data_IF_406826091843
#
_entry.id   IF_406826091843
#
_cell.length_a   1.000
_cell.length_b   1.000
_cell.length_c   1.000
_cell.angle_alpha   90.00
_cell.angle_beta   90.00
_cell.angle_gamma   90.00
#
_symmetry.space_group_name_H-M   'P 1'
#
loop_
_entity.id
_entity.type
_entity.pdbx_description
1 polymer ?
#
# COMPACT_ATOMS: atom_id res chain seq x y z
N UNK A 1 -19.30 -7.52 11.44
CA UNK A 1 -17.98 -8.25 11.40
C UNK A 1 -17.32 -7.77 10.13
N UNK A 2 -17.12 -6.44 10.41
CA UNK A 2 -16.20 -5.82 9.42
C UNK A 2 -14.72 -6.10 8.52
N UNK A 3 -14.92 -6.84 8.06
CA UNK A 3 -13.59 -7.35 7.45
C UNK A 3 -12.96 -6.42 6.13
N UNK A 4 -12.26 -5.80 6.99
CA UNK A 4 -11.52 -5.15 6.61
C UNK A 4 -10.29 -5.87 6.24
N UNK A 5 -10.25 -6.34 5.03
CA UNK A 5 -9.12 -7.16 4.70
C UNK A 5 -7.50 -6.24 4.52
N UNK A 6 -6.99 -5.64 5.54
CA UNK A 6 -6.22 -4.57 5.18
C UNK A 6 -4.91 -5.63 4.63
N UNK A 7 -3.63 -4.43 3.99
CA UNK A 7 -2.79 -5.33 3.24
C UNK A 7 -1.72 -6.24 3.96
N UNK A 8 -1.91 -7.13 3.18
CA UNK A 8 -1.02 -8.16 4.05
C UNK A 8 0.20 -9.15 3.39
N UNK A 9 1.19 -9.24 3.87
CA UNK A 9 2.25 -10.02 3.57
C UNK A 9 1.93 -10.89 2.65
N UNK A 10 2.46 -10.71 1.17
CA UNK A 10 2.26 -11.69 0.05
C UNK A 10 2.68 -13.22 0.64
N UNK A 11 4.23 -13.18 1.30
CA UNK A 11 4.22 -15.03 2.02
C UNK A 11 3.65 -15.38 2.85
N UNK A 12 3.62 -14.40 4.21
CA UNK A 12 3.44 -14.91 5.37
C UNK A 12 1.93 -14.73 5.87
N UNK A 13 0.97 -14.03 4.75
CA UNK A 13 -0.23 -13.28 4.56
C UNK A 13 -0.25 -12.02 6.61
N UNK A 14 1.11 -12.20 7.19
CA UNK A 14 0.57 -10.99 8.12
C UNK A 14 0.54 -9.73 7.63
N UNK A 15 -0.32 -8.55 9.05
CA UNK A 15 -0.41 -8.00 8.87
C UNK A 15 0.48 -6.55 9.21
N UNK A 16 1.32 -7.19 9.72
CA UNK A 16 2.55 -6.31 10.24
C UNK A 16 3.45 -5.95 9.42
N UNK A 17 3.37 -5.16 8.74
CA UNK A 17 4.19 -4.59 7.70
C UNK A 17 5.05 -3.25 7.84
N UNK A 18 6.27 -2.92 7.60
CA UNK A 18 6.95 -1.28 7.72
C UNK A 18 6.97 -1.21 6.46
N UNK A 19 7.13 0.52 6.15
CA UNK A 19 7.30 1.01 5.23
C UNK A 19 8.68 1.41 5.24
N UNK A 20 9.69 1.44 4.38
CA UNK A 20 11.12 1.21 3.98
C UNK A 20 11.36 2.58 3.38
N UNK A 21 10.53 2.68 2.23
CA UNK A 21 10.22 3.57 1.15
C UNK A 21 9.54 4.17 0.20
N UNK A 22 9.40 4.97 0.39
CA UNK A 22 7.90 5.78 -0.47
C UNK A 22 8.43 6.84 -1.41
N UNK A 23 7.71 6.38 -2.76
CA UNK A 23 7.70 7.47 -3.73
C UNK A 23 6.65 7.70 -4.66
N UNK A 24 6.60 8.83 -4.32
CA UNK A 24 5.02 9.77 -4.92
C UNK A 24 5.34 9.91 -6.66
N UNK A 25 4.19 9.06 -7.38
CA UNK A 25 3.98 9.38 -8.71
C UNK A 25 2.83 10.19 -9.23
N UNK A 26 2.40 11.25 -9.70
CA UNK A 26 1.54 11.94 -10.09
C UNK A 26 -0.18 11.23 -9.53
N UNK A 27 -0.76 10.29 -9.45
CA UNK A 27 -1.73 9.92 -9.28
C UNK A 27 -1.98 8.47 -8.06
N UNK A 28 -0.56 8.17 -8.19
CA UNK A 28 0.00 6.74 -7.27
C UNK A 28 1.04 7.08 -5.82
N UNK A 29 0.76 6.45 -5.02
CA UNK A 29 2.71 6.15 -4.65
C UNK A 29 2.77 4.43 -4.28
N UNK A 30 4.11 4.62 -4.97
CA UNK A 30 4.69 3.57 -4.84
C UNK A 30 6.08 2.93 -3.35
N UNK A 31 5.29 2.30 -2.85
CA UNK A 31 5.85 2.15 -1.19
C UNK A 31 6.67 0.71 -1.18
N UNK A 32 8.03 0.76 -1.01
CA UNK A 32 8.52 -0.43 -0.51
C UNK A 32 8.44 -0.89 0.76
N UNK A 33 8.00 -2.21 1.26
CA UNK A 33 7.39 -2.78 2.77
C UNK A 33 8.17 -3.93 3.05
N UNK A 34 8.89 -3.90 4.59
CA UNK A 34 9.46 -5.02 4.93
C UNK A 34 8.28 -5.94 5.76
N UNK A 35 8.17 -6.99 5.66
CA UNK A 35 7.20 -7.95 6.64
C UNK A 35 8.18 -7.93 8.03
N UNK A 36 7.40 -7.40 9.13
CA UNK A 36 8.10 -8.06 9.99
C UNK A 36 8.16 -9.30 11.18
N UNK A 37 7.16 -10.25 10.08
CA UNK A 37 7.04 -11.25 10.72
C UNK A 37 8.21 -12.46 9.77
N UNK A 38 8.61 -12.29 9.01
CA UNK A 38 9.14 -13.17 7.78
C UNK A 38 10.52 -12.54 7.07
N UNK A 39 10.02 -10.86 7.26
CA UNK A 39 11.52 -10.48 7.03
C UNK A 39 11.59 -9.47 5.52
N UNK A 40 10.70 -10.66 4.31
CA UNK A 40 10.08 -10.33 3.17
C UNK A 40 9.88 -8.72 2.76
N UNK A 41 10.63 -9.09 1.57
CA UNK A 41 10.58 -7.20 1.13
C UNK A 41 9.78 -7.11 -0.35
N UNK A 42 8.93 -6.08 -0.23
CA UNK A 42 7.81 -6.45 -1.44
C UNK A 42 7.11 -4.47 -1.81
N UNK A 43 6.72 -4.14 -3.28
CA UNK A 43 6.29 -3.11 -3.42
C UNK A 43 4.94 -2.98 -3.79
N UNK A 44 4.19 -2.03 -3.26
CA UNK A 44 3.15 -1.90 -3.12
C UNK A 44 2.97 -0.14 -4.22
N UNK A 45 1.92 -0.71 -4.83
CA UNK A 45 1.45 0.93 -6.17
C UNK A 45 0.02 0.87 -5.16
N UNK A 46 -0.10 2.14 -4.46
CA UNK A 46 -1.35 2.37 -3.82
C UNK A 46 -1.96 3.66 -4.82
N UNK A 47 -2.90 3.74 -5.77
CA UNK A 47 -3.55 5.24 -6.07
C UNK A 47 -4.76 5.86 -5.46
N UNK A 48 -4.19 7.17 -5.56
CA UNK A 48 -4.75 8.05 -4.56
C UNK A 48 -5.90 8.16 -5.09
N UNK A 49 -7.11 7.63 -4.21
CA UNK A 49 -8.66 8.21 -4.57
C UNK A 49 -9.36 8.87 -4.09
N UNK A 50 -10.22 9.42 -4.28
CA UNK A 50 -11.09 10.32 -3.53
C UNK A 50 -12.43 9.72 -2.20
N UNK A 51 -13.41 10.53 -1.92
CA UNK A 51 -14.19 9.43 -0.90
C UNK A 51 -14.87 8.58 -1.25
N UNK A 52 -15.15 8.59 -2.48
CA UNK A 52 -15.93 7.85 -3.30
C UNK A 52 -15.02 6.90 -3.96
N UNK A 53 -14.02 6.83 -3.81
CA UNK A 53 -12.87 5.76 -4.30
C UNK A 53 -12.63 5.82 -5.90
N UNK A 54 -13.04 6.75 -6.62
CA UNK A 54 -12.52 7.67 -8.08
C UNK A 54 -11.20 8.11 -8.24
N UNK A 55 -9.74 7.74 -9.07
CA UNK A 55 -8.73 8.07 -8.60
C UNK A 55 -8.65 9.89 -8.43
N UNK A 56 -8.00 10.63 -7.92
CA UNK A 56 -8.21 11.85 -7.82
C UNK A 56 -7.18 12.28 -9.32
N UNK A 57 -7.47 13.15 -10.18
CA UNK A 57 -6.60 13.82 -11.35
C UNK A 57 -5.89 14.85 -11.04
N UNK A 58 -4.80 14.75 -10.87
CA UNK A 58 -4.35 16.40 -10.73
C UNK A 58 -5.02 17.64 -11.55
N UNK A 59 -5.68 18.52 -11.45
CA UNK A 59 -6.53 19.36 -12.22
C UNK A 59 -5.27 20.39 -12.68
N UNK A 60 -4.78 20.27 -14.05
CA UNK A 60 -4.04 20.83 -14.88
C UNK A 60 -4.36 22.52 -14.53
#
# INVERSE_FOLDING_TARGET
>A
MSNRDGLKCPVCKSHLLLVIDSRPRRDTIIRRRKCHKCAALFTTIEVISDIKGQPIKETA
#
